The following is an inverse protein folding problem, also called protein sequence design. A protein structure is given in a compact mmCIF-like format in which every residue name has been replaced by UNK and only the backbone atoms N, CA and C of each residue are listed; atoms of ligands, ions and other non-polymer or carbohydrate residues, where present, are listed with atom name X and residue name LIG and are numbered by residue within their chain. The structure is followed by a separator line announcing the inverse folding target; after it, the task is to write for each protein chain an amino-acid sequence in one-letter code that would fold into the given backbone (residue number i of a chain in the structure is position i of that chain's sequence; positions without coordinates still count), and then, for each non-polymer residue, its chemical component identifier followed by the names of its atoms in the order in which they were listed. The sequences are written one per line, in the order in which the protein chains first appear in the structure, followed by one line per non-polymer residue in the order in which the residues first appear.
data_IF_087926136739
#
_entry.id   IF_087926136739
#
_cell.length_a   1.000
_cell.length_b   1.000
_cell.length_c   1.000
_cell.angle_alpha   90.00
_cell.angle_beta   90.00
_cell.angle_gamma   90.00
#
_symmetry.space_group_name_H-M   'P 1'
#
loop_
_entity.id
_entity.type
_entity.pdbx_description
1 polymer ?
#
# COMPACT_ATOMS: atom_id res chain seq x y z
N UNK A 1 -30.95 -2.22 13.86
CA UNK A 1 -31.30 -2.87 12.32
C UNK A 1 -30.37 -1.63 11.52
N UNK A 2 -29.18 -1.58 11.84
CA UNK A 2 -28.66 -0.54 10.18
C UNK A 2 -27.64 -1.53 9.54
N UNK A 3 -28.67 -1.65 8.62
CA UNK A 3 -28.60 -2.01 7.31
C UNK A 3 -27.20 -1.44 6.37
N UNK A 4 -26.02 -2.46 6.46
CA UNK A 4 -25.28 -2.44 5.20
C UNK A 4 -25.39 -1.25 4.24
N UNK A 5 -24.46 -0.82 4.57
CA UNK A 5 -24.12 0.90 3.89
C UNK A 5 -22.43 0.39 3.49
N UNK A 6 -22.64 -0.45 2.79
CA UNK A 6 -22.07 -0.74 1.38
C UNK A 6 -22.44 -0.20 0.29
N UNK A 7 -23.35 1.46 0.39
CA UNK A 7 -23.06 2.07 -0.47
C UNK A 7 -22.89 2.95 -0.52
N UNK A 8 -21.70 3.46 -1.46
CA UNK A 8 -20.79 4.42 -1.85
C UNK A 8 -21.91 5.20 -2.05
N UNK A 9 -22.00 6.74 -0.78
CA UNK A 9 -22.70 7.66 -1.27
C UNK A 9 -22.25 8.56 -2.75
N UNK A 10 -23.03 8.33 -3.52
CA UNK A 10 -22.37 9.18 -4.50
C UNK A 10 -22.29 10.32 -4.02
N UNK A 11 -22.50 10.94 -3.29
CA UNK A 11 -22.45 12.71 -3.19
C UNK A 11 -21.43 12.97 -2.00
N UNK A 12 -20.59 12.36 -1.83
CA UNK A 12 -19.23 12.80 -1.06
C UNK A 12 -18.12 12.59 -1.24
N UNK A 13 -17.44 13.03 -2.56
CA UNK A 13 -16.31 12.82 -3.25
C UNK A 13 -15.32 13.05 -1.71
N UNK A 14 -14.80 12.00 -1.31
CA UNK A 14 -13.53 12.67 -0.18
C UNK A 14 -12.27 12.76 -0.80
N UNK A 15 -12.05 14.21 -1.39
CA UNK A 15 -10.91 14.88 -2.12
C UNK A 15 -9.92 14.75 -0.95
N UNK A 16 -8.92 13.86 -1.22
CA UNK A 16 -7.39 14.26 0.11
C UNK A 16 -6.54 14.96 -0.81
N UNK A 17 -5.37 15.43 -0.24
CA UNK A 17 -4.49 16.28 -0.88
C UNK A 17 -3.36 15.31 -0.40
N UNK A 18 -3.56 14.15 0.26
CA UNK A 18 -2.48 13.08 -0.12
C UNK A 18 -1.64 12.60 -0.99
N UNK A 19 -0.43 12.69 -0.88
CA UNK A 19 -0.06 12.09 -2.45
C UNK A 19 0.64 10.65 -2.01
N UNK A 20 0.51 10.12 -2.62
CA UNK A 20 0.93 7.93 -2.37
C UNK A 20 2.51 7.99 -2.87
N UNK A 21 3.39 6.91 -2.36
CA UNK A 21 4.38 6.47 -2.98
C UNK A 21 4.64 5.03 -2.81
N UNK A 22 4.35 4.19 -3.52
CA UNK A 22 4.60 2.87 -4.21
C UNK A 22 6.39 3.10 -3.91
N UNK A 23 7.25 2.01 -3.01
CA UNK A 23 8.31 1.57 -2.84
C UNK A 23 8.63 0.30 -3.85
N UNK A 24 8.78 -0.07 -4.83
CA UNK A 24 8.96 -1.24 -5.91
C UNK A 24 10.51 -1.48 -6.28
N UNK A 25 11.04 -1.40 -5.20
CA UNK A 25 12.61 -1.49 -5.52
C UNK A 25 12.69 -3.05 -4.62
N UNK A 26 14.71 -3.02 -4.50
CA UNK A 26 15.54 -4.31 -4.15
C UNK A 26 15.64 -5.41 -5.04
N UNK A 27 16.46 -5.67 -4.43
CA UNK A 27 17.20 -7.18 -5.77
C UNK A 27 16.19 -8.43 -5.29
N UNK A 28 15.15 -8.89 -4.47
CA UNK A 28 14.31 -9.66 -4.12
C UNK A 28 15.15 -11.38 -4.29
N UNK A 29 16.46 -10.93 -3.65
CA UNK A 29 16.93 -12.20 -3.56
C UNK A 29 16.73 -13.86 -3.36
N UNK A 30 15.67 -13.60 -2.47
CA UNK A 30 14.52 -14.54 -1.77
C UNK A 30 13.59 -15.51 -2.50
N UNK A 31 13.62 -14.50 -3.68
CA UNK A 31 12.61 -15.39 -4.97
C UNK A 31 13.48 -15.56 -6.05
N UNK A 32 14.73 -15.94 -6.06
CA UNK A 32 15.81 -16.13 -6.98
C UNK A 32 15.31 -17.86 -7.23
N UNK A 33 15.28 -18.42 -8.13
CA UNK A 33 15.82 -17.23 -9.75
C UNK A 33 14.60 -16.87 -10.45
N UNK A 34 13.68 -16.89 -10.21
CA UNK A 34 12.22 -15.93 -10.54
C UNK A 34 12.67 -14.61 -10.49
N UNK A 35 13.10 -13.77 -9.45
CA UNK A 35 13.23 -12.37 -9.31
C UNK A 35 14.64 -12.04 -10.28
N UNK A 36 15.49 -13.55 -11.02
CA UNK A 36 16.50 -12.56 -11.93
C UNK A 36 16.18 -11.67 -13.23
N UNK A 37 15.13 -12.14 -13.10
CA UNK A 37 15.23 -11.12 -15.36
C UNK A 37 13.76 -10.25 -14.93
N UNK A 38 12.83 -10.36 -13.78
CA UNK A 38 11.59 -9.31 -13.73
C UNK A 38 11.55 -8.98 -12.37
N UNK A 39 10.97 -7.72 -12.24
CA UNK A 39 10.62 -7.11 -10.68
C UNK A 39 10.12 -7.97 -9.74
N UNK A 40 10.12 -8.64 -8.81
CA UNK A 40 9.29 -8.97 -7.89
C UNK A 40 7.66 -8.78 -7.98
N UNK A 41 7.74 -7.48 -8.14
CA UNK A 41 5.97 -6.43 -8.10
C UNK A 41 5.51 -6.40 -9.60
N UNK A 42 6.39 -6.99 -10.48
CA UNK A 42 5.62 -7.36 -11.82
C UNK A 42 5.37 -9.04 -11.54
N UNK A 43 5.82 -9.66 -10.79
CA UNK A 43 5.05 -11.14 -10.30
C UNK A 43 3.76 -11.54 -10.33
N UNK A 44 2.97 -12.33 -10.68
CA UNK A 44 1.53 -12.58 -10.69
C UNK A 44 1.27 -12.84 -9.19
N UNK A 45 -0.30 -12.43 -8.93
CA UNK A 45 -0.34 -12.90 -7.91
C UNK A 45 -1.76 -13.49 -8.23
N UNK A 46 -1.99 -14.73 -8.26
CA UNK A 46 -2.63 -15.29 -9.20
C UNK A 46 -3.31 -14.18 -10.41
N UNK A 47 -3.97 -13.70 -10.68
CA UNK A 47 -4.73 -13.06 -11.49
C UNK A 47 -3.90 -11.74 -12.09
N UNK A 48 -3.19 -11.18 -11.25
CA UNK A 48 -2.97 -9.75 -11.73
C UNK A 48 -1.28 -9.58 -11.26
N UNK A 49 -0.89 -8.64 -11.87
CA UNK A 49 1.02 -8.10 -11.06
C UNK A 49 0.31 -8.07 -9.93
N UNK A 50 1.63 -8.19 -9.09
CA UNK A 50 1.93 -8.06 -7.64
C UNK A 50 1.71 -5.94 -7.20
N UNK A 51 2.00 -5.43 -8.47
CA UNK A 51 2.10 -3.81 -7.78
C UNK A 51 0.66 -3.39 -7.88
N UNK A 52 -0.41 -3.90 -8.26
CA UNK A 52 -2.20 -3.75 -8.50
C UNK A 52 -2.89 -3.97 -6.87
N UNK A 53 -1.86 -4.84 -5.78
CA UNK A 53 -2.45 -4.78 -4.73
C UNK A 53 -1.91 -3.41 -3.85
N UNK A 54 -0.61 -2.88 -3.57
CA UNK A 54 -0.68 -1.68 -2.89
C UNK A 54 -1.49 -0.65 -4.00
N UNK A 55 -1.19 -0.49 -5.13
CA UNK A 55 -1.91 0.41 -6.21
C UNK A 55 -3.53 0.62 -5.27
N UNK A 56 -3.80 -0.57 -5.36
CA UNK A 56 -5.57 -0.29 -5.25
C UNK A 56 -5.66 -0.09 -3.34
N UNK A 57 -4.62 -0.31 -2.79
CA UNK A 57 -4.44 0.12 -1.28
C UNK A 57 -4.95 2.03 -1.30
N UNK A 58 -3.92 2.29 -1.81
CA UNK A 58 -3.95 3.75 -2.22
C UNK A 58 -5.12 4.30 -2.68
N UNK A 59 -5.80 3.65 -3.32
CA UNK A 59 -7.09 4.01 -4.06
C UNK A 59 -8.16 4.07 -3.13
N UNK A 60 -7.97 2.93 -2.58
CA UNK A 60 -8.88 2.50 -1.61
C UNK A 60 -8.97 3.77 -0.32
N UNK A 61 -7.08 4.22 0.05
CA UNK A 61 -7.35 5.61 0.60
C UNK A 61 -7.86 6.94 0.04
N UNK A 62 -8.60 6.72 -1.13
CA UNK A 62 -8.48 8.18 -1.80
C UNK A 62 -7.95 9.00 -2.34
N UNK A 63 -6.29 8.24 -2.33
CA UNK A 63 -5.13 8.90 -3.19
C UNK A 63 -4.95 8.70 -4.53
N UNK A 64 -5.00 9.85 -5.49
CA UNK A 64 -5.11 9.43 -6.95
C UNK A 64 -3.64 10.09 -7.76
N UNK A 65 -2.82 10.68 -6.98
CA UNK A 65 -1.52 11.22 -7.36
C UNK A 65 -0.26 10.09 -6.49
N UNK A 66 0.12 9.40 -7.91
CA UNK A 66 1.15 7.86 -7.16
C UNK A 66 2.43 8.37 -7.73
N UNK A 67 3.54 8.19 -6.87
CA UNK A 67 4.77 8.02 -7.12
C UNK A 67 5.36 6.92 -7.26
N UNK A 68 6.01 5.97 -8.10
CA UNK A 68 6.24 4.81 -8.29
C UNK A 68 8.34 4.59 -8.11
N UNK A 69 8.18 4.34 -7.08
CA UNK A 69 9.87 3.99 -6.92
C UNK A 69 10.52 2.61 -7.08
N UNK A 70 11.49 2.98 -8.44
CA UNK A 70 11.94 1.72 -8.56
C UNK A 70 13.60 1.46 -9.01
N UNK A 71 14.11 0.53 -9.17
CA UNK A 71 15.60 0.04 -9.69
C UNK A 71 15.57 0.88 -11.03
N UNK A 72 16.28 1.26 -11.68
CA UNK A 72 17.11 1.66 -12.97
C UNK A 72 16.54 0.54 -14.23
N UNK A 73 16.70 -0.48 -13.70
CA UNK A 73 16.63 -1.84 -14.72
C UNK A 73 14.83 -2.16 -14.29
N UNK A 74 14.27 -2.08 -13.30
CA UNK A 74 12.99 -2.62 -13.30
C UNK A 74 11.70 -1.43 -13.69
N UNK A 75 12.02 0.00 -13.46
CA UNK A 75 10.74 1.32 -13.54
C UNK A 75 10.67 1.16 -14.61
N UNK A 76 10.95 1.01 -16.31
CA UNK A 76 10.29 0.53 -17.57
C UNK A 76 9.52 -0.45 -17.78
N UNK A 77 8.81 -1.16 -17.05
CA UNK A 77 7.98 -2.20 -16.76
C UNK A 77 7.06 -1.72 -16.30
N UNK A 78 7.10 -1.28 -14.76
CA UNK A 78 6.21 -0.53 -14.01
C UNK A 78 5.32 0.86 -15.01
N UNK A 79 6.25 1.59 -16.05
CA UNK A 79 5.57 2.68 -17.05
C UNK A 79 5.13 1.95 -17.71
N UNK A 80 5.93 0.89 -18.79
CA UNK A 80 4.88 0.32 -19.66
C UNK A 80 3.40 -0.48 -19.13
N UNK A 81 3.28 -1.18 -17.92
CA UNK A 81 2.25 -1.79 -17.22
C UNK A 81 1.33 -0.82 -16.89
N UNK A 82 1.75 0.21 -16.19
CA UNK A 82 0.43 1.24 -15.55
C UNK A 82 0.17 2.70 -16.33
N UNK A 83 1.47 2.75 -17.61
CA UNK A 83 1.03 3.89 -18.20
C UNK A 83 1.42 5.44 -16.88
N UNK A 84 0.70 6.07 -17.13
CA UNK A 84 0.46 7.92 -16.58
C UNK A 84 -0.66 7.70 -15.36
N UNK A 85 -1.21 6.75 -15.72
CA UNK A 85 -2.76 6.26 -14.86
C UNK A 85 -4.00 6.96 -15.04
N UNK A 86 -4.00 7.82 -16.43
CA UNK A 86 -5.09 8.39 -16.78
C UNK A 86 -6.66 7.44 -17.67
N UNK A 87 -6.10 5.93 -17.57
CA UNK A 87 -7.13 5.08 -17.80
C UNK A 87 -7.95 4.57 -16.94
N UNK A 88 -7.37 4.91 -15.94
CA UNK A 88 -8.27 4.68 -14.38
C UNK A 88 -8.54 6.14 -13.44
N UNK A 89 -8.16 7.21 -14.18
CA UNK A 89 -8.12 8.30 -13.31
C UNK A 89 -7.38 8.83 -12.21
N UNK A 90 -6.32 8.25 -12.50
CA UNK A 90 -4.92 8.70 -11.38
C UNK A 90 -3.89 9.13 -12.61
N UNK A 91 -2.74 9.94 -11.81
CA UNK A 91 -1.77 10.51 -12.31
C UNK A 91 -0.75 9.62 -11.55
N UNK A 92 0.03 8.91 -12.30
CA UNK A 92 1.08 8.19 -11.82
C UNK A 92 2.50 8.62 -12.40
N UNK A 93 3.36 8.60 -11.37
CA UNK A 93 4.57 9.53 -11.72
C UNK A 93 5.89 8.62 -11.14
N UNK A 94 7.22 8.72 -11.76
CA UNK A 94 7.86 6.85 -11.78
C UNK A 94 9.47 8.24 -11.29
N UNK A 95 10.41 7.50 -10.68
CA UNK A 95 11.43 7.79 -9.84
C UNK A 95 12.45 6.91 -9.67
N UNK A 96 13.52 6.85 -10.61
CA UNK A 96 14.56 6.00 -9.99
C UNK A 96 15.04 5.96 -8.75
N UNK A 97 15.61 5.03 -8.48
CA UNK A 97 15.89 4.36 -6.94
C UNK A 97 17.39 3.71 -7.46
N UNK A 98 18.60 4.39 -7.50
CA UNK A 98 19.92 3.89 -7.84
C UNK A 98 20.49 2.98 -6.88
N UNK A 99 20.46 3.26 -5.42
CA UNK A 99 20.67 2.44 -4.09
C UNK A 99 20.34 2.26 -3.28
N UNK A 100 19.23 1.47 -2.76
CA UNK A 100 18.23 1.10 -1.76
C UNK A 100 18.64 0.92 -0.62
N UNK A 101 18.71 2.26 0.14
CA UNK A 101 19.19 2.90 1.26
C UNK A 101 18.39 2.72 2.37
N UNK A 102 16.75 1.79 2.64
CA UNK A 102 16.56 2.04 3.82
C UNK A 102 15.01 2.30 2.86
N UNK A 103 14.24 2.54 4.03
CA UNK A 103 12.20 2.75 3.46
C UNK A 103 12.22 4.05 3.33
N UNK A 104 12.58 5.07 4.21
CA UNK A 104 12.45 6.29 4.54
C UNK A 104 13.17 7.41 3.74
N UNK A 105 14.35 6.59 2.66
CA UNK A 105 14.83 7.14 1.15
C UNK A 105 13.85 7.39 0.81
N UNK A 106 12.57 6.85 0.36
CA UNK A 106 11.10 7.22 -0.30
C UNK A 106 11.08 8.74 -0.44
N UNK A 107 10.89 8.82 0.92
CA UNK A 107 10.55 10.60 1.12
C UNK A 107 11.42 11.55 0.68
N UNK A 108 12.76 11.34 1.08
CA UNK A 108 13.68 11.74 0.25
C UNK A 108 13.79 12.42 -1.37
N UNK A 109 13.67 11.21 -2.00
CA UNK A 109 13.50 10.80 -3.29
C UNK A 109 12.27 11.58 -3.42
N UNK A 110 10.94 11.31 -2.95
CA UNK A 110 9.84 11.91 -3.28
C UNK A 110 9.60 13.26 -3.01
N UNK A 111 10.43 14.08 -2.13
CA UNK A 111 10.19 15.60 -1.89
C UNK A 111 9.66 16.58 -3.16
N UNK A 112 10.44 16.15 -3.98
CA UNK A 112 9.95 17.26 -5.01
C UNK A 112 8.48 16.78 -5.43
N UNK A 113 8.18 15.78 -6.08
CA UNK A 113 6.91 15.01 -5.89
C UNK A 113 5.18 15.30 -4.90
N UNK A 114 5.64 15.15 -3.38
CA UNK A 114 5.20 15.57 -2.68
C UNK A 114 4.81 16.59 -2.46
N UNK A 115 5.67 17.74 -2.86
CA UNK A 115 5.86 19.36 -2.85
C UNK A 115 5.01 19.96 -1.46
N UNK A 116 5.91 19.77 -0.39
CA UNK A 116 5.30 20.27 0.78
C UNK A 116 3.76 19.23 1.18
N UNK A 117 2.95 18.49 0.70
CA UNK A 117 1.67 17.95 0.94
C UNK A 117 2.26 16.66 1.51
N UNK A 118 1.26 15.94 2.31
CA UNK A 118 0.94 15.13 3.76
C UNK A 118 1.18 13.80 2.03
N UNK A 119 1.78 12.73 2.80
CA UNK A 119 2.39 12.04 2.20
C UNK A 119 1.85 10.34 2.36
N UNK A 120 1.78 9.31 1.96
CA UNK A 120 1.40 8.23 1.98
C UNK A 120 2.33 7.19 1.45
N UNK A 121 3.35 6.37 2.23
CA UNK A 121 4.07 5.14 1.46
C UNK A 121 3.57 3.71 1.85
N UNK A 122 3.23 3.00 0.71
CA UNK A 122 3.40 1.61 0.57
C UNK A 122 4.53 0.90 0.29
N UNK A 123 4.74 -0.46 1.16
CA UNK A 123 5.34 -1.41 0.15
C UNK A 123 5.10 -1.96 -1.35
N UNK A 124 5.48 -2.02 -2.19
CA UNK A 124 5.20 -2.86 -3.31
C UNK A 124 5.00 -4.33 -3.59
N UNK A 125 5.32 -4.79 -2.05
CA UNK A 125 4.48 -6.51 -2.01
C UNK A 125 4.56 -6.40 -0.54
N UNK A 126 3.17 -5.58 -0.73
CA UNK A 126 2.67 -5.44 0.46
C UNK A 126 0.97 -5.70 0.24
N UNK A 127 0.30 -6.64 0.52
CA UNK A 127 -1.05 -7.25 0.31
C UNK A 127 -1.88 -7.41 1.39
N UNK A 128 -3.09 -6.35 1.67
CA UNK A 128 -4.02 -6.32 2.64
C UNK A 128 -5.14 -6.96 1.82
N UNK A 129 -5.93 -7.58 2.64
CA UNK A 129 -7.19 -7.65 2.63
C UNK A 129 -8.11 -7.99 3.93
N UNK A 130 -9.40 -6.82 4.15
CA UNK A 130 -9.92 -7.30 5.35
C UNK A 130 -11.15 -6.03 5.12
N UNK A 131 -12.44 -6.77 6.12
CA UNK A 131 -13.57 -5.52 6.45
C UNK A 131 -13.52 -3.84 6.60
N UNK A 132 -14.09 -3.25 5.87
CA UNK A 132 -13.43 -1.86 6.72
C UNK A 132 -12.46 -1.30 5.96
N UNK A 133 -11.66 -2.14 5.87
CA UNK A 133 -10.21 -1.21 5.46
C UNK A 133 -10.03 -0.19 4.56
N UNK A 134 -11.03 0.12 3.85
CA UNK A 134 -11.13 1.15 3.35
C UNK A 134 -11.57 2.58 4.31
N UNK A 135 -12.42 2.44 5.17
CA UNK A 135 -12.39 3.20 6.09
C UNK A 135 -11.39 3.39 6.96
N UNK A 136 -10.65 2.22 7.62
CA UNK A 136 -9.50 2.67 8.23
C UNK A 136 -8.39 3.52 7.68
N UNK A 137 -8.23 3.15 6.47
CA UNK A 137 -7.50 3.89 5.22
C UNK A 137 -7.79 5.80 5.49
N UNK A 138 -9.12 5.84 5.25
CA UNK A 138 -9.85 7.37 5.23
C UNK A 138 -9.23 7.58 6.47
N UNK A 139 -9.79 6.86 7.90
CA UNK A 139 -9.06 7.87 9.15
C UNK A 139 -7.84 8.04 9.00
N UNK A 140 -6.96 7.02 8.75
CA UNK A 140 -5.42 7.18 8.29
C UNK A 140 -4.76 8.25 7.58
N UNK A 141 -6.01 8.93 6.66
CA UNK A 141 -5.49 9.75 5.69
C UNK A 141 -5.77 10.97 6.54
N UNK A 142 -6.84 10.97 7.14
CA UNK A 142 -7.75 12.22 7.97
C UNK A 142 -6.63 12.35 9.34
N UNK A 143 -6.39 11.61 10.41
CA UNK A 143 -5.38 11.72 10.94
C UNK A 143 -3.68 12.26 10.50
N UNK A 144 -3.30 12.05 9.28
CA UNK A 144 -2.08 12.33 9.26
C UNK A 144 -2.05 13.86 8.67
N UNK A 145 -3.64 14.51 7.84
CA UNK A 145 -3.62 15.17 7.57
C UNK A 145 -4.11 16.67 8.69
N UNK A 146 -4.15 15.94 10.07
CA UNK A 146 -4.87 16.81 11.28
C UNK A 146 -3.25 17.00 11.57
N UNK A 147 -1.83 15.79 11.18
CA UNK A 147 -0.72 16.18 11.73
C UNK A 147 -0.20 15.09 12.20
N UNK A 148 0.74 14.81 12.33
CA UNK A 148 1.78 13.50 12.74
C UNK A 148 1.47 12.34 11.83
N UNK A 149 2.01 11.42 12.53
CA UNK A 149 1.60 10.02 11.74
C UNK A 149 0.92 9.16 11.89
N UNK A 150 0.54 7.99 11.03
CA UNK A 150 -0.28 7.06 11.08
C UNK A 150 -0.07 5.68 10.55
N UNK A 151 0.43 4.70 11.80
CA UNK A 151 0.86 3.49 11.24
C UNK A 151 -0.18 2.20 11.79
N UNK A 152 0.52 0.62 10.74
CA UNK A 152 -0.57 0.02 11.53
C UNK A 152 -0.18 -1.09 11.96
N UNK A 153 -0.58 -1.93 13.17
CA UNK A 153 -0.28 -3.27 13.82
C UNK A 153 -0.51 -4.20 13.65
N UNK A 154 -0.01 -5.21 13.42
CA UNK A 154 -0.75 -7.06 13.04
C UNK A 154 -0.07 -7.48 13.79
N UNK A 155 -1.16 -8.41 14.55
CA UNK A 155 -0.53 -9.56 14.82
C UNK A 155 0.04 -11.18 14.53
N UNK A 156 1.56 -11.12 14.83
CA UNK A 156 1.88 -12.37 14.43
C UNK A 156 2.61 -13.43 14.90
N UNK A 157 2.48 -14.35 14.80
CA UNK A 157 3.47 -15.33 15.55
C UNK A 157 4.51 -14.45 15.19
N UNK A 158 5.56 -14.53 14.91
CA UNK A 158 7.10 -14.11 15.22
C UNK A 158 7.10 -13.03 14.59
N UNK A 159 7.65 -11.78 15.12
CA UNK A 159 7.64 -10.36 14.61
C UNK A 159 9.27 -10.03 14.36
N UNK A 160 9.99 -11.35 14.67
CA UNK A 160 11.42 -10.56 14.65
C UNK A 160 12.05 -9.78 13.33
N UNK A 161 11.14 -10.45 12.43
CA UNK A 161 11.78 -10.21 10.61
C UNK A 161 11.48 -8.34 10.41
N UNK A 162 10.59 -7.81 11.50
CA UNK A 162 9.62 -6.41 11.44
C UNK A 162 9.70 -5.65 11.85
N UNK A 163 9.54 -4.47 11.84
CA UNK A 163 9.35 -3.25 13.19
C UNK A 163 8.39 -3.99 13.70
N UNK A 164 8.59 -3.73 15.39
CA UNK A 164 7.35 -4.09 16.47
C UNK A 164 7.01 -2.95 16.85
N UNK A 165 5.77 -2.66 16.96
CA UNK A 165 5.19 -2.06 18.11
C UNK A 165 5.01 -2.50 19.55
N UNK A 166 5.26 -1.60 20.98
CA UNK A 166 4.95 -1.94 22.11
C UNK A 166 3.63 -0.90 22.63
N UNK A 167 2.70 -1.20 22.94
CA UNK A 167 1.78 -1.08 23.61
C UNK A 167 1.32 -1.09 25.35
N UNK A 168 0.97 0.10 25.86
CA UNK A 168 0.54 0.00 27.30
C UNK A 168 -1.04 -0.88 27.70
N UNK A 169 -1.55 -1.07 28.63
CA UNK A 169 -2.50 -1.61 28.90
C UNK A 169 -3.94 -0.55 28.13
N UNK A 170 -3.48 0.60 27.79
CA UNK A 170 -4.46 2.02 27.69
C UNK A 170 -3.96 1.68 25.73
N UNK A 171 -3.90 1.54 25.33
CA UNK A 171 -3.12 1.14 24.28
C UNK A 171 -2.78 2.52 23.28
N UNK A 172 -1.38 2.92 24.33
CA UNK A 172 -0.89 4.38 24.12
C UNK A 172 0.55 3.21 23.50
N UNK A 173 1.29 3.97 22.42
CA UNK A 173 2.47 3.46 22.22
C UNK A 173 4.02 4.13 22.73
N UNK A 174 4.23 2.63 23.70
CA UNK A 174 5.34 3.17 24.03
C UNK A 174 6.47 2.84 23.74
N UNK A 175 7.34 1.88 22.53
CA UNK A 175 8.16 1.75 21.62
C UNK A 175 8.40 1.06 20.41
N UNK A 176 8.91 1.43 19.63
CA UNK A 176 8.94 1.38 18.48
C UNK A 176 10.42 0.52 18.10
N UNK A 177 10.97 -0.77 17.74
CA UNK A 177 12.06 -1.54 17.25
C UNK A 177 12.37 -1.93 16.27
N UNK A 178 13.25 -2.19 15.70
CA UNK A 178 13.31 -2.44 13.86
C UNK A 178 13.79 -3.48 14.30
N UNK A 179 13.47 -4.92 13.86
CA UNK A 179 13.93 -6.09 14.20
C UNK A 179 14.13 -6.87 15.14
N UNK A 180 13.66 -6.35 16.43
CA UNK A 180 14.54 -6.59 17.82
C UNK A 180 14.53 -8.15 17.57
N UNK A 181 15.37 -8.74 18.16
CA UNK A 181 16.34 -9.92 18.64
C UNK A 181 15.24 -10.76 19.95
N UNK A 182 14.64 -9.50 20.46
CA UNK A 182 13.94 -10.17 21.99
C UNK A 182 12.54 -9.10 21.81
N UNK A 183 12.04 -9.29 21.00
CA UNK A 183 10.73 -8.44 20.45
C UNK A 183 9.60 -8.05 22.01
N UNK A 184 9.22 -6.79 21.97
CA UNK A 184 8.53 -7.10 23.75
C UNK A 184 6.87 -6.79 23.41
N UNK A 185 6.53 -7.14 21.95
CA UNK A 185 4.92 -7.83 21.81
C UNK A 185 5.36 -8.31 20.49
N UNK A 186 4.20 -9.16 19.96
CA UNK A 186 3.81 -9.91 18.83
C UNK A 186 3.52 -8.71 17.70
N UNK A 187 2.89 -7.25 17.84
CA UNK A 187 2.58 -6.47 16.49
C UNK A 187 3.58 -5.84 16.06
N UNK A 188 3.48 -6.48 14.84
CA UNK A 188 4.64 -6.05 13.48
C UNK A 188 3.83 -4.90 12.94
N UNK A 189 4.56 -4.13 12.39
CA UNK A 189 4.33 -3.00 11.77
C UNK A 189 4.30 -3.14 10.23
N UNK A 190 3.32 -3.85 9.51
CA UNK A 190 3.25 -3.54 8.12
C UNK A 190 3.61 -2.08 7.18
N UNK A 191 4.04 -2.73 6.04
CA UNK A 191 4.82 -1.63 5.19
C UNK A 191 3.34 -1.09 4.53
N UNK A 192 2.66 -0.37 4.96
CA UNK A 192 1.64 1.00 4.78
C UNK A 192 1.73 2.07 6.33
N UNK A 193 2.45 3.45 5.53
CA UNK A 193 2.29 4.52 7.06
C UNK A 193 2.15 5.24 5.30
N UNK A 194 1.53 6.67 7.03
CA UNK A 194 0.19 7.89 6.98
C UNK A 194 1.50 9.00 7.40
N UNK A 195 1.74 9.95 6.89
CA UNK A 195 2.90 11.70 7.30
C UNK A 195 1.53 12.69 6.83
N UNK A 196 2.08 13.14 7.61
CA UNK A 196 1.94 14.49 7.64
C UNK A 196 2.97 15.47 6.69
N UNK A 197 2.52 16.86 6.28
CA UNK A 197 3.64 17.67 5.79
C UNK A 197 4.72 17.70 6.17
N UNK A 198 5.24 17.01 7.05
CA UNK A 198 6.95 17.63 7.66
C UNK A 198 7.74 16.49 7.21
N UNK A 199 7.12 15.20 6.78
CA UNK A 199 7.77 13.83 6.42
C UNK A 199 9.25 13.90 5.74
N UNK A 200 8.93 14.73 4.83
CA UNK A 200 10.30 14.96 3.86
C UNK A 200 11.44 15.79 4.37
N UNK A 201 11.12 16.60 5.73
CA UNK A 201 11.99 17.30 6.52
C UNK A 201 12.85 16.18 7.50
N UNK A 202 11.79 15.35 8.35
CA UNK A 202 12.40 14.60 8.77
C UNK A 202 12.90 13.31 7.78
N UNK A 203 12.92 13.18 7.12
CA UNK A 203 13.59 11.82 6.42
C UNK A 203 14.65 12.34 6.05
N UNK A 204 15.12 13.38 5.33
CA UNK A 204 15.96 13.88 5.04
C UNK A 204 17.05 14.26 6.15
N UNK A 205 16.43 14.56 7.62
CA UNK A 205 17.66 14.54 8.60
C UNK A 205 17.76 13.17 9.48
N UNK A 206 17.21 12.07 8.94
CA UNK A 206 17.83 10.45 9.50
C UNK A 206 18.80 10.35 9.30
N UNK A 207 19.85 9.74 10.37
CA UNK A 207 21.31 9.16 10.56
C UNK A 207 21.10 7.71 9.90
N UNK A 208 22.09 7.26 8.61
CA UNK A 208 21.56 5.80 8.80
C UNK A 208 21.99 4.90 9.95
N UNK A 209 21.05 3.70 10.28
CA UNK A 209 21.44 2.97 11.42
C UNK A 209 22.24 2.35 10.60
N UNK A 210 22.86 1.42 12.24
CA UNK A 210 23.79 0.52 12.57
C UNK A 210 23.94 -0.59 10.94
N UNK A 211 22.66 -1.18 10.32
CA UNK A 211 23.11 -1.58 9.06
C UNK A 211 23.27 -0.50 8.14
N UNK A 212 23.40 0.40 8.00
CA UNK A 212 23.49 1.43 6.79
C UNK A 212 22.18 2.18 6.15
N UNK A 213 20.79 1.82 6.64
CA UNK A 213 19.59 1.96 6.08
C UNK A 213 19.35 3.14 6.98
N UNK A 214 18.27 3.82 5.66
CA UNK A 214 17.59 5.16 6.66
C UNK A 214 15.91 4.41 6.95
N UNK A 215 15.83 3.64 8.11
CA UNK A 215 14.92 3.04 8.70
C UNK A 215 13.40 4.03 8.37
N UNK A 216 12.93 2.97 8.28
CA UNK A 216 11.30 3.80 8.35
C UNK A 216 11.01 3.69 10.07
N UNK A 217 11.53 3.33 10.94
CA UNK A 217 11.15 2.68 12.38
C UNK A 217 11.80 3.86 12.75
N UNK A 218 12.51 4.61 12.53
CA UNK A 218 13.51 5.91 13.13
C UNK A 218 13.05 7.07 13.14
N UNK A 219 12.21 7.01 11.25
CA UNK A 219 11.08 8.06 11.41
C UNK A 219 9.96 7.88 12.30
N UNK A 220 9.26 6.97 12.25
CA UNK A 220 8.05 6.91 12.88
C UNK A 220 8.37 6.94 14.42
N UNK A 221 9.86 6.57 15.21
CA UNK A 221 10.23 7.52 16.29
C UNK A 221 9.95 8.36 16.89
N UNK A 222 10.70 9.54 15.18
CA UNK A 222 10.30 11.02 15.24
C UNK A 222 8.98 11.21 16.35
N UNK A 223 8.56 10.81 15.40
CA UNK A 223 6.40 11.33 15.56
C UNK A 223 6.48 10.60 16.84
N UNK A 224 6.98 9.36 17.22
CA UNK A 224 6.35 9.16 18.85
C UNK A 224 7.08 9.87 19.67
N UNK A 225 7.89 10.84 19.87
CA UNK A 225 9.03 11.17 20.58
C UNK A 225 8.40 12.78 20.56
N UNK A 226 7.85 13.44 19.50
CA UNK A 226 6.73 14.28 19.38
C UNK A 226 5.49 14.29 19.87
N UNK A 227 5.35 12.84 20.30
CA UNK A 227 3.46 12.24 20.59
C UNK A 227 2.48 12.65 19.58
N UNK A 228 2.97 12.58 18.70
CA UNK A 228 2.03 12.55 17.07
C UNK A 228 2.24 11.53 16.37
N UNK A 229 2.70 9.95 16.82
CA UNK A 229 2.49 8.89 15.99
C UNK A 229 1.06 7.77 16.56
N UNK A 230 0.26 8.07 15.78
CA UNK A 230 -1.31 7.01 16.17
C UNK A 230 -0.66 5.79 15.32
N UNK A 231 -1.54 5.09 16.32
CA UNK A 231 -1.15 3.52 15.59
C UNK A 231 -2.49 2.55 15.58
N UNK A 232 -3.40 2.05 14.40
CA UNK A 232 -4.36 1.49 14.17
C UNK A 232 -4.16 0.21 14.31
N UNK A 233 -4.64 -0.55 14.74
CA UNK A 233 -4.23 -2.17 14.95
C UNK A 233 -5.34 -2.94 14.13
N UNK A 234 -4.84 -3.64 13.32
CA UNK A 234 -5.34 -4.67 12.57
C UNK A 234 -6.27 -5.65 12.97
N UNK A 235 -7.82 -6.20 13.33
CA UNK A 235 -8.66 -6.81 13.80
C UNK A 235 -8.29 -8.69 13.60
N UNK A 236 -8.62 -9.34 13.89
CA UNK A 236 -8.91 -10.79 13.57
C UNK A 236 -10.14 -10.99 12.68
N UNK A 237 -9.22 -11.66 11.00
CA UNK A 237 -9.77 -11.66 10.17
C UNK A 237 -8.99 -11.19 9.14
N UNK A 238 -8.53 -10.12 9.35
CA UNK A 238 -7.61 -9.17 8.60
C UNK A 238 -6.42 -9.79 8.00
N UNK A 239 -6.29 -10.01 6.76
CA UNK A 239 -5.19 -10.41 6.26
C UNK A 239 -4.25 -9.59 5.57
N UNK A 240 -2.83 -9.70 5.79
CA UNK A 240 -1.41 -8.55 5.76
C UNK A 240 -0.61 -10.25 5.17
N UNK A 241 -0.39 -10.08 3.91
CA UNK A 241 0.35 -11.39 3.24
C UNK A 241 1.73 -9.97 2.54
N UNK A 242 2.87 -10.19 3.08
CA UNK A 242 3.88 -10.24 2.57
C UNK A 242 4.81 -11.06 1.64
N UNK A 243 4.52 -10.83 0.53
CA UNK A 243 5.25 -12.01 -0.77
C UNK A 243 6.88 -11.74 -0.38
N UNK A 244 7.65 -12.10 0.51
CA UNK A 244 8.93 -12.12 0.90
C UNK A 244 9.80 -13.06 0.16
N UNK A 245 8.91 -14.35 -0.36
CA UNK A 245 9.48 -15.88 -0.60
C UNK A 245 8.75 -16.30 -1.42
N UNK A 246 9.12 -17.98 -1.57
CA UNK A 246 8.21 -18.13 -2.79
C UNK A 246 7.09 -19.13 -2.10
N UNK A 247 6.93 -19.47 -0.63
CA UNK A 247 5.91 -20.06 -0.21
C UNK A 247 5.01 -19.09 0.40
N UNK A 248 5.02 -17.83 0.72
CA UNK A 248 4.53 -16.64 0.86
C UNK A 248 3.71 -16.27 -0.10
N UNK A 249 4.63 -16.34 -1.41
CA UNK A 249 3.86 -15.57 -2.55
C UNK A 249 2.98 -16.99 -2.87
N UNK A 250 3.28 -17.79 -3.31
CA UNK A 250 2.42 -19.46 -3.25
C UNK A 250 0.36 -18.94 -2.68
N UNK A 251 0.85 -19.02 -1.30
CA UNK A 251 -0.08 -18.56 -0.05
C UNK A 251 -0.35 -17.39 -0.53
N UNK A 252 -0.19 -16.55 -0.97
CA UNK A 252 -0.95 -15.09 -1.35
C UNK A 252 -1.69 -15.63 -2.32
N UNK A 253 -1.41 -15.98 -3.61
CA UNK A 253 -2.03 -16.59 -4.80
C UNK A 253 -3.20 -17.63 -4.59
N UNK A 254 -2.68 -18.47 -3.87
CA UNK A 254 -4.05 -19.14 -3.00
C UNK A 254 -4.99 -18.39 -2.33
N UNK A 255 -4.76 -17.63 -1.52
CA UNK A 255 -5.51 -16.77 -0.47
C UNK A 255 -6.51 -15.51 -1.18
N UNK A 256 -5.98 -15.39 -2.32
CA UNK A 256 -6.80 -14.44 -3.39
C UNK A 256 -7.87 -15.16 -4.23
N UNK A 257 -7.33 -16.13 -4.62
CA UNK A 257 -8.48 -17.47 -5.67
C UNK A 257 -9.12 -18.00 -5.29
N UNK A 258 -9.27 -18.07 -3.53
CA UNK A 258 -10.19 -18.97 -2.60
C UNK A 258 -11.32 -17.97 -2.38
N UNK A 259 -10.73 -16.18 -2.06
CA UNK A 259 -11.78 -15.05 -1.84
C UNK A 259 -12.47 -15.01 -3.32
N UNK A 260 -11.61 -14.56 -4.19
CA UNK A 260 -12.61 -14.36 -5.26
C UNK A 260 -12.93 -15.91 -6.33
N UNK A 261 -12.91 -16.77 -6.28
CA UNK A 261 -13.81 -17.85 -6.67
C UNK A 261 -14.70 -17.81 -5.73
N UNK A 262 -15.20 -17.69 -4.22
CA UNK A 262 -15.55 -17.97 -3.32
C UNK A 262 -16.94 -16.85 -3.28
N UNK A 263 -16.54 -15.63 -3.90
CA UNK A 263 -17.32 -14.66 -3.92
C UNK A 263 -17.96 -13.96 -5.17
N UNK A 264 -16.93 -14.17 -6.10
CA UNK A 264 -17.62 -13.75 -7.43
C UNK A 264 -17.31 -12.61 -7.54
N UNK A 265 -15.78 -11.46 -7.06
CA UNK A 265 -15.97 -10.11 -7.13
C UNK A 265 -14.26 -10.63 -7.08
N UNK A 266 -13.51 -9.71 -7.92
CA UNK A 266 -12.06 -9.27 -7.92
C UNK A 266 -11.70 -8.86 -6.77
N UNK A 267 -10.41 -9.09 -5.96
CA UNK A 267 -10.01 -8.35 -5.04
C UNK A 267 -8.57 -7.41 -5.74
N UNK A 268 -8.17 -5.85 -5.53
CA UNK A 268 -7.60 -5.53 -5.66
C UNK A 268 -8.29 -5.17 -7.68
N UNK A 269 -9.05 -4.79 -8.05
CA UNK A 269 -9.45 -4.81 -9.39
C UNK A 269 -9.33 -3.17 -9.26
N UNK A 270 -8.16 -2.20 -9.87
CA UNK A 270 -7.93 -1.35 -10.09
C UNK A 270 -9.18 -0.54 -10.56
N UNK A 271 -9.63 -0.88 -11.90
CA UNK A 271 -10.52 -0.25 -12.76
C UNK A 271 -11.94 -0.36 -12.00
N UNK A 272 -12.46 -1.13 -11.23
CA UNK A 272 -14.02 -1.44 -10.30
C UNK A 272 -13.83 -0.13 -9.12
N UNK A 273 -12.11 -0.27 -8.53
CA UNK A 273 -12.24 0.20 -7.55
C UNK A 273 -12.01 2.43 -7.96
N UNK A 274 -11.33 2.62 -9.43
CA UNK A 274 -11.18 3.65 -10.16
C UNK A 274 -13.40 4.24 -10.43
N UNK A 275 -13.73 3.02 -10.48
CA UNK A 275 -15.00 3.37 -11.24
C UNK A 275 -16.36 3.67 -9.52
N UNK A 276 -15.98 2.79 -8.87
CA UNK A 276 -16.52 2.72 -7.36
C UNK A 276 -16.27 4.41 -6.60
N UNK A 277 -14.99 5.00 -6.73
CA UNK A 277 -14.67 6.41 -5.98
C UNK A 277 -15.21 7.28 -7.56
N UNK A 278 -16.05 6.98 -8.67
CA UNK A 278 -15.97 8.11 -9.38
C UNK A 278 -15.30 8.36 -10.19
N UNK A 279 -14.23 8.26 -10.50
CA UNK A 279 -12.75 8.47 -11.29
C UNK A 279 -12.77 8.69 -12.69
N UNK A 280 -13.86 6.70 -12.83
CA UNK A 280 -13.62 6.74 -14.45
C UNK A 280 -15.56 6.69 -14.97
N UNK A 281 -16.35 6.93 -15.66
CA UNK A 281 -17.86 6.58 -16.01
C UNK A 281 -17.70 4.73 -16.09
N UNK A 282 -18.89 4.99 -17.10
CA UNK A 282 -19.12 3.52 -16.22
C UNK A 282 -19.14 2.60 -17.76
N UNK A 283 -19.08 3.69 -18.97
CA UNK A 283 -18.58 3.42 -19.96
C UNK A 283 -17.39 3.19 -20.20
N UNK A 284 -16.37 3.97 -19.46
CA UNK A 284 -15.13 3.61 -19.58
C UNK A 284 -14.20 2.34 -18.79
N UNK A 285 -15.36 2.29 -17.63
CA UNK A 285 -14.90 0.85 -16.92
C UNK A 285 -15.54 -0.32 -18.51
N UNK A 286 -17.20 -0.09 -18.99
CA UNK A 286 -17.16 -1.25 -20.13
C UNK A 286 -16.07 -1.13 -21.66
N UNK A 287 -15.28 -0.11 -21.63
CA UNK A 287 -14.45 -0.23 -22.86
C UNK A 287 -13.61 -0.77 -22.09
N UNK A 288 -12.80 -0.90 -21.33
CA UNK A 288 -11.65 -1.26 -20.34
C UNK A 288 -11.36 -2.85 -20.19
N UNK A 289 -13.08 -3.45 -19.76
CA UNK A 289 -13.46 -4.78 -19.97
C UNK A 289 -13.10 -5.46 -21.25
N UNK A 290 -13.77 -4.81 -22.50
CA UNK A 290 -13.94 -5.01 -23.95
C UNK A 290 -12.60 -5.21 -24.56
N UNK A 291 -11.56 -4.48 -24.24
CA UNK A 291 -10.32 -4.72 -24.30
C UNK A 291 -9.53 -5.86 -24.06
N UNK A 292 -10.50 -6.44 -22.67
CA UNK A 292 -9.37 -7.46 -21.94
C UNK A 292 -9.86 -8.59 -22.26
N UNK A 293 -9.93 -9.70 -23.61
CA UNK A 293 -10.67 -10.50 -23.31
C UNK A 293 -10.05 -12.04 -22.82
N UNK A 294 -10.54 -11.43 -21.36
CA UNK A 294 -10.06 -12.52 -19.80
C UNK A 294 -11.48 -12.63 -19.55
N UNK A 295 -10.99 -13.77 -18.02
CA UNK A 295 -12.14 -13.60 -17.67
C UNK A 295 -12.24 -12.36 -16.56
N UNK A 296 -11.06 -11.44 -16.66
CA UNK A 296 -10.93 -9.93 -15.69
C UNK A 296 -11.79 -9.15 -16.35
N UNK A 297 -11.79 -8.97 -17.79
CA UNK A 297 -12.64 -8.22 -18.78
C UNK A 297 -13.68 -7.98 -18.86
N UNK A 298 -14.67 -9.73 -19.09
CA UNK A 298 -16.10 -10.11 -18.36
C UNK A 298 -16.30 -9.51 -17.79
N UNK A 299 -15.64 -9.93 -16.04
CA UNK A 299 -16.08 -9.39 -15.04
C UNK A 299 -16.49 -7.87 -15.06
N UNK A 300 -15.22 -6.82 -15.51
CA UNK A 300 -15.40 -5.58 -15.50
C UNK A 300 -17.06 -4.79 -16.48
N UNK A 301 -16.66 -5.42 -17.40
CA UNK A 301 -18.17 -5.56 -18.36
C UNK A 301 -19.27 -5.76 -17.19
N UNK A 302 -19.28 -7.27 -16.57
CA UNK A 302 -20.23 -7.55 -15.78
C UNK A 302 -20.65 -6.56 -14.94
N UNK A 303 -19.90 -5.35 -14.07
CA UNK A 303 -20.74 -4.80 -12.92
C UNK A 303 -20.42 -3.37 -13.21
N UNK A 304 -20.10 -2.74 -14.75
CA UNK A 304 -20.54 -1.89 -15.53
C UNK A 304 -22.28 -2.30 -16.22
N UNK A 305 -22.49 -3.46 -16.42
CA UNK A 305 -23.87 -3.48 -17.28
C UNK A 305 -24.48 -3.80 -15.58
N UNK A 306 -24.57 -3.93 -14.28
CA UNK A 306 -25.66 -4.19 -13.46
C UNK A 306 -25.28 -2.78 -12.70
N UNK A 307 -24.46 -1.98 -12.86
CA UNK A 307 -24.86 -0.65 -12.16
C UNK A 307 -24.63 -0.30 -11.13
N UNK A 308 -23.58 -0.88 -9.77
CA UNK A 308 -23.59 -1.12 -8.90
C UNK A 308 -23.25 0.66 -7.77
#
# INVERSE_FOLDING_TARGET
MEKLLYLCNRKGFFITHMKGIILAGGSATRLYPLSKAISKQIMPVYDKPMIYYPLSTLMLAGVREVLIISTPRDLPMFEELLGDGSRIGMQLSYKVQLVPNGLAQAFVLGNEFLHGEPGCLILGDNMFYGQHFGHMLKEAVASAQEGGACIFGYEVADPRAYGVVEFDADGKVLSLEEKPANPKSNYAVPGLYFYDKTVCEKAANLQPSARGEYEITDLNKLYLNEGTLKVKLFSRGFAWLDTGNCDSLLEAGNFIATIQNRQGFYVSCIEEIAWRNGWISTEQLAALGKEMKTAYGRYLERIAAKGY
#
